data_IF_504202250735
#
_entry.id   IF_504202250735
#
_cell.length_a   1.000
_cell.length_b   1.000
_cell.length_c   1.000
_cell.angle_alpha   90.00
_cell.angle_beta   90.00
_cell.angle_gamma   90.00
#
_symmetry.space_group_name_H-M   'P 1'
#
loop_
_entity.id
_entity.type
_entity.pdbx_description
1 polymer ?
#
# COMPACT_ATOMS: atom_id res chain seq x y z
N UNK A 1 -25.35 -16.62 12.49
CA UNK A 1 -24.54 -15.96 11.74
C UNK A 1 -22.85 -15.55 11.65
N UNK A 2 -21.85 -16.41 11.11
CA UNK A 2 -20.84 -16.24 11.38
C UNK A 2 -19.75 -15.02 11.50
N UNK A 3 -19.48 -15.52 12.67
CA UNK A 3 -18.09 -14.24 13.05
C UNK A 3 -17.17 -14.25 11.88
N UNK A 4 -17.45 -13.58 11.04
CA UNK A 4 -15.89 -13.09 9.75
C UNK A 4 -15.28 -12.46 10.66
N UNK A 5 -14.29 -13.20 11.20
CA UNK A 5 -13.41 -12.71 11.52
C UNK A 5 -12.64 -11.60 10.54
N UNK A 6 -12.37 -10.47 10.91
CA UNK A 6 -12.05 -9.07 10.15
C UNK A 6 -10.87 -9.28 9.08
N UNK A 7 -11.27 -10.24 8.27
CA UNK A 7 -10.71 -10.67 6.77
C UNK A 7 -9.52 -8.94 6.24
N UNK A 8 -10.06 -8.28 6.83
CA UNK A 8 -8.85 -7.27 6.84
C UNK A 8 -8.17 -6.45 8.20
N UNK A 9 -8.65 -6.67 8.70
CA UNK A 9 -6.96 -7.13 10.16
C UNK A 9 -6.13 -7.94 9.50
N UNK A 10 -6.45 -8.79 9.16
CA UNK A 10 -5.60 -10.09 9.05
C UNK A 10 -4.59 -9.66 7.66
N UNK A 11 -5.67 -9.03 6.82
CA UNK A 11 -5.03 -8.84 5.71
C UNK A 11 -4.09 -7.74 5.43
N UNK A 12 -3.84 -6.84 6.50
CA UNK A 12 -2.66 -5.79 6.35
C UNK A 12 -1.53 -6.43 7.04
N UNK A 13 -1.89 -6.76 8.43
CA UNK A 13 -0.87 -7.82 9.08
C UNK A 13 0.53 -8.54 7.58
N UNK A 14 -0.03 -8.62 6.69
CA UNK A 14 0.57 -9.57 5.50
C UNK A 14 1.34 -8.20 4.62
N UNK A 15 1.05 -7.25 4.65
CA UNK A 15 1.61 -6.02 4.20
C UNK A 15 3.03 -5.47 4.85
N UNK A 16 2.99 -5.36 6.69
CA UNK A 16 3.36 -5.33 7.60
C UNK A 16 5.00 -6.56 7.76
N UNK A 17 5.26 -7.08 6.72
CA UNK A 17 5.97 -8.28 6.76
C UNK A 17 7.60 -7.47 6.33
N UNK A 18 7.59 -6.70 6.65
CA UNK A 18 9.29 -6.36 6.83
C UNK A 18 9.75 -5.43 8.05
N UNK A 19 9.87 -6.71 9.01
CA UNK A 19 10.57 -5.82 10.49
C UNK A 19 12.10 -6.08 9.54
N UNK A 20 12.70 -4.91 9.34
CA UNK A 20 13.93 -4.47 8.64
C UNK A 20 14.40 -4.05 10.15
N UNK A 21 14.80 -4.58 10.51
CA UNK A 21 15.97 -4.65 12.13
C UNK A 21 17.23 -3.55 11.60
N UNK A 22 17.24 -3.07 10.37
CA UNK A 22 18.67 -2.49 9.68
C UNK A 22 18.06 -1.14 10.43
N UNK A 23 17.36 -0.41 10.19
CA UNK A 23 16.79 0.61 10.40
C UNK A 23 16.40 0.73 12.18
N UNK A 24 16.56 -0.44 12.80
CA UNK A 24 16.45 -0.14 14.34
C UNK A 24 18.34 -0.83 14.77
N UNK A 25 18.43 -1.50 14.10
CA UNK A 25 20.15 -1.48 14.22
C UNK A 25 21.21 0.05 14.49
N UNK A 26 20.59 0.64 13.33
CA UNK A 26 21.26 1.76 12.49
C UNK A 26 20.94 2.47 13.63
N UNK A 27 19.66 2.77 14.39
CA UNK A 27 19.08 3.79 15.61
C UNK A 27 20.05 2.87 16.49
N UNK A 28 20.17 1.94 17.20
CA UNK A 28 21.16 1.09 18.51
C UNK A 28 22.21 1.45 18.40
N UNK A 29 23.03 1.47 16.80
CA UNK A 29 24.37 2.22 16.50
C UNK A 29 24.43 3.50 16.68
N UNK A 30 23.82 4.43 16.45
CA UNK A 30 23.96 5.53 16.80
C UNK A 30 23.71 6.13 18.02
N UNK A 31 22.90 5.65 18.88
CA UNK A 31 22.71 5.91 20.19
C UNK A 31 23.66 5.25 21.28
N UNK A 32 24.17 4.19 20.54
CA UNK A 32 25.50 3.40 21.39
C UNK A 32 26.73 4.36 21.05
N UNK A 33 27.15 5.07 19.18
CA UNK A 33 27.86 6.22 19.32
C UNK A 33 27.53 7.44 19.84
N UNK A 34 26.47 7.97 19.93
CA UNK A 34 26.12 9.33 21.01
C UNK A 34 26.63 8.59 22.35
N UNK A 35 26.39 7.52 23.09
CA UNK A 35 26.82 7.17 24.17
C UNK A 35 27.76 6.88 24.66
N UNK A 36 28.76 6.26 23.45
CA UNK A 36 30.20 6.50 23.97
C UNK A 36 30.90 7.26 23.76
N UNK A 37 30.41 8.48 22.74
CA UNK A 37 30.87 10.07 22.44
C UNK A 37 30.67 10.62 24.19
N UNK A 38 29.22 10.23 24.44
CA UNK A 38 28.80 11.45 26.00
C UNK A 38 29.51 10.38 27.31
N UNK A 39 29.90 9.26 26.93
CA UNK A 39 30.95 9.07 28.28
C UNK A 39 32.26 10.04 28.50
N UNK A 40 32.71 10.82 27.48
CA UNK A 40 33.63 11.96 27.53
C UNK A 40 33.13 13.16 28.36
N UNK A 41 31.87 13.63 28.54
CA UNK A 41 31.25 14.62 28.59
C UNK A 41 30.19 15.01 29.81
N UNK A 42 30.69 15.05 31.10
CA UNK A 42 30.04 15.39 32.17
C UNK A 42 29.41 16.88 32.06
N UNK A 43 28.77 17.07 31.20
CA UNK A 43 27.92 18.64 30.99
C UNK A 43 26.85 18.45 31.27
N UNK A 44 25.99 18.69 32.40
CA UNK A 44 24.94 18.79 32.84
C UNK A 44 24.20 19.66 31.72
N UNK A 45 23.04 18.98 30.61
CA UNK A 45 22.55 19.14 30.08
C UNK A 45 21.54 19.82 29.98
N UNK A 46 21.50 20.97 30.91
CA UNK A 46 20.04 21.55 30.81
C UNK A 46 19.22 21.52 29.36
N UNK A 47 18.29 20.32 29.60
CA UNK A 47 17.51 20.07 28.80
C UNK A 47 16.87 21.77 27.85
N UNK A 48 16.87 22.34 26.72
CA UNK A 48 16.66 23.15 26.06
C UNK A 48 14.84 23.86 26.78
N UNK A 49 14.83 24.93 27.31
CA UNK A 49 13.31 24.39 28.12
C UNK A 49 12.06 24.78 26.73
N UNK A 50 12.57 24.44 25.81
CA UNK A 50 11.39 24.06 24.72
C UNK A 50 10.97 22.55 24.93
N UNK A 51 11.80 21.49 25.34
CA UNK A 51 11.89 20.27 24.97
C UNK A 51 10.91 19.80 26.10
N UNK A 52 10.28 20.50 27.51
CA UNK A 52 9.64 20.62 28.26
C UNK A 52 8.11 21.65 28.33
N UNK A 53 7.97 22.31 27.21
CA UNK A 53 6.94 23.10 27.26
C UNK A 53 6.05 22.59 26.87
N UNK A 54 4.81 22.28 28.14
CA UNK A 54 3.33 21.43 27.33
C UNK A 54 2.62 22.11 26.28
N UNK A 55 2.86 23.94 25.97
CA UNK A 55 2.13 24.19 24.94
C UNK A 55 2.78 23.47 23.72
N UNK A 56 4.23 23.91 23.96
CA UNK A 56 4.79 23.33 22.62
C UNK A 56 4.41 21.80 22.37
N UNK A 57 4.09 21.03 23.29
CA UNK A 57 4.41 19.49 23.59
C UNK A 57 2.62 19.26 23.05
N UNK A 58 1.61 19.99 23.28
CA UNK A 58 0.35 20.02 22.94
C UNK A 58 0.63 21.24 21.18
N UNK A 59 0.88 21.67 21.25
CA UNK A 59 0.89 22.43 19.07
C UNK A 59 1.34 20.96 18.82
N UNK A 60 2.31 20.15 19.07
CA UNK A 60 3.24 18.72 18.58
C UNK A 60 2.03 17.76 18.07
N UNK A 61 1.21 17.71 19.27
CA UNK A 61 -0.22 16.77 18.99
C UNK A 61 -1.42 17.91 18.42
N UNK A 62 -1.86 17.90 17.30
CA UNK A 62 -2.54 18.98 16.43
C UNK A 62 -4.01 18.80 16.68
N UNK A 63 -4.92 19.12 16.85
CA UNK A 63 -6.85 19.13 16.81
C UNK A 63 -7.03 17.81 16.19
N UNK A 64 -6.09 17.09 15.28
CA UNK A 64 -6.23 16.11 14.29
C UNK A 64 -6.11 14.84 15.24
N UNK A 65 -5.72 14.75 16.40
CA UNK A 65 -5.18 13.46 16.89
C UNK A 65 -6.47 12.79 17.39
N UNK A 66 -6.98 13.55 18.35
CA UNK A 66 -8.20 13.81 19.04
C UNK A 66 -9.87 13.27 17.54
N UNK A 67 -9.57 13.87 16.53
CA UNK A 67 -10.37 13.46 15.54
C UNK A 67 -9.87 12.03 14.55
N UNK A 68 -8.82 11.72 14.56
CA UNK A 68 -8.27 10.67 14.16
C UNK A 68 -8.64 9.39 14.88
N UNK A 69 -8.62 9.42 16.14
CA UNK A 69 -8.91 8.79 16.94
C UNK A 69 -10.71 8.27 17.12
N UNK A 70 -11.11 9.43 17.14
CA UNK A 70 -12.57 9.40 17.03
C UNK A 70 -12.71 8.71 16.06
N UNK A 71 -12.52 8.96 14.61
CA UNK A 71 -12.81 8.31 13.35
C UNK A 71 -12.06 6.73 13.66
N UNK A 72 -11.25 6.21 14.46
CA UNK A 72 -11.01 5.10 14.91
C UNK A 72 -12.13 4.14 15.49
N UNK A 73 -12.29 5.19 16.67
CA UNK A 73 -13.67 4.52 17.29
C UNK A 73 -14.92 3.91 16.84
N UNK A 74 -15.32 5.05 15.93
CA UNK A 74 -15.88 4.96 14.41
C UNK A 74 -16.17 3.70 14.02
N UNK A 75 -14.80 3.38 13.33
CA UNK A 75 -14.63 2.11 12.68
C UNK A 75 -14.69 1.05 13.39
N UNK A 76 -14.27 1.25 14.32
CA UNK A 76 -14.70 -0.04 15.25
C UNK A 76 -15.73 -0.56 15.97
N UNK A 77 -16.50 0.16 16.07
CA UNK A 77 -18.12 0.36 16.28
C UNK A 77 -19.09 0.24 14.77
N UNK A 78 -18.42 0.23 13.74
CA UNK A 78 -18.89 -0.06 12.54
C UNK A 78 -19.97 0.86 12.09
N UNK A 79 -19.50 2.36 12.44
CA UNK A 79 -20.29 3.61 11.67
C UNK A 79 -19.29 3.97 10.85
N UNK A 80 -19.30 3.27 9.75
CA UNK A 80 -18.72 3.16 8.94
C UNK A 80 -18.87 4.24 8.08
N UNK A 81 -20.35 4.58 7.64
CA UNK A 81 -20.53 6.28 7.20
C UNK A 81 -20.32 7.60 7.89
N UNK A 82 -20.20 7.30 9.01
CA UNK A 82 -19.88 8.35 9.43
C UNK A 82 -17.78 8.80 9.73
N UNK A 83 -17.63 7.44 9.73
CA UNK A 83 -15.89 7.73 9.02
C UNK A 83 -15.52 8.14 7.62
N UNK A 84 -16.27 7.58 6.78
CA UNK A 84 -16.51 8.07 5.59
C UNK A 84 -16.95 9.79 5.46
N UNK A 85 -17.56 9.76 5.82
CA UNK A 85 -18.22 11.68 6.30
C UNK A 85 -17.06 12.42 6.90
N UNK A 86 -16.93 12.03 7.87
CA UNK A 86 -15.65 12.72 9.13
C UNK A 86 -14.59 12.74 8.73
N UNK A 87 -13.78 11.52 8.11
CA UNK A 87 -12.40 11.75 7.42
C UNK A 87 -12.55 12.66 5.98
N UNK A 88 -13.27 12.76 5.33
CA UNK A 88 -13.33 13.36 4.04
C UNK A 88 -12.91 14.86 4.48
N UNK A 89 -14.12 15.01 5.35
CA UNK A 89 -14.30 16.47 6.19
C UNK A 89 -12.55 17.29 6.75
N UNK A 90 -12.46 15.68 7.83
CA UNK A 90 -10.96 16.26 8.13
C UNK A 90 -9.38 15.96 7.19
N UNK A 91 -9.43 15.56 6.27
CA UNK A 91 -8.61 15.97 4.94
C UNK A 91 -8.83 17.01 4.54
N UNK A 92 -10.22 17.52 4.02
CA UNK A 92 -10.20 18.46 3.62
C UNK A 92 -9.40 19.84 4.37
N UNK A 93 -9.49 19.71 5.62
CA UNK A 93 -8.69 20.97 6.62
C UNK A 93 -7.52 20.53 6.82
N UNK A 94 -6.84 19.85 6.30
CA UNK A 94 -5.72 19.30 6.10
C UNK A 94 -5.16 18.71 7.82
N UNK A 95 -4.62 16.94 7.69
CA UNK A 95 -4.17 16.58 8.70
C UNK A 95 -2.56 16.30 9.08
N UNK A 96 -2.01 16.22 9.56
CA UNK A 96 -0.82 15.53 9.74
C UNK A 96 -0.05 14.10 9.27
N UNK A 97 -1.45 13.41 9.94
CA UNK A 97 -1.53 11.87 9.80
C UNK A 97 -2.94 11.80 8.36
N UNK A 98 -2.60 12.13 7.26
CA UNK A 98 -3.17 12.15 6.07
C UNK A 98 -3.16 10.94 5.83
N UNK A 99 -2.60 10.03 5.78
CA UNK A 99 -2.13 8.75 4.92
C UNK A 99 -3.19 7.51 5.56
N UNK A 100 -3.09 7.62 6.86
CA UNK A 100 -3.68 7.10 7.86
C UNK A 100 -5.24 7.03 7.79
N UNK A 101 -5.69 8.93 7.67
CA UNK A 101 -6.99 9.00 7.74
C UNK A 101 -7.80 8.50 6.01
N UNK A 102 -6.95 8.64 5.09
CA UNK A 102 -7.33 8.39 3.73
C UNK A 102 -7.14 6.79 3.60
N UNK A 103 -6.59 5.68 4.77
CA UNK A 103 -6.40 4.56 4.71
C UNK A 103 -7.99 3.98 5.21
N UNK A 104 -8.29 4.70 6.66
CA UNK A 104 -9.65 4.52 7.08
C UNK A 104 -10.67 5.02 6.40
N UNK A 105 -10.53 6.11 5.64
CA UNK A 105 -12.12 6.50 5.22
C UNK A 105 -12.13 4.78 3.78
N UNK A 106 -10.85 4.78 2.77
CA UNK A 106 -11.23 4.12 2.08
C UNK A 106 -12.17 2.43 2.38
N UNK A 107 -11.17 1.89 3.41
CA UNK A 107 -11.60 0.91 4.05
C UNK A 107 -13.01 1.00 4.43
N UNK A 108 -13.64 2.34 5.17
CA UNK A 108 -14.67 2.49 5.59
C UNK A 108 -15.78 2.28 4.55
N UNK A 109 -15.56 2.96 3.33
CA UNK A 109 -16.37 3.01 2.22
C UNK A 109 -16.34 2.00 1.26
N UNK A 110 -15.74 1.16 1.56
CA UNK A 110 -15.14 -0.37 0.91
C UNK A 110 -16.90 -1.37 1.89
N UNK A 111 -16.64 -0.71 3.17
CA UNK A 111 -17.42 -1.57 4.25
C UNK A 111 -18.75 -1.31 3.84
N UNK A 112 -19.59 0.10 3.72
CA UNK A 112 -20.65 0.45 3.86
C UNK A 112 -21.18 0.97 2.37
N UNK A 113 -20.16 0.34 1.02
CA UNK A 113 -20.69 0.64 -0.65
C UNK A 113 -20.74 1.86 -1.02
N UNK A 114 -19.77 2.62 -0.28
CA UNK A 114 -19.43 4.43 -0.87
C UNK A 114 -18.49 4.57 -1.63
N UNK A 115 -17.82 2.88 -2.07
CA UNK A 115 -16.85 3.33 -2.98
C UNK A 115 -16.86 4.15 -4.01
N UNK A 116 -18.00 4.49 -4.62
CA UNK A 116 -18.57 5.07 -5.81
C UNK A 116 -18.42 6.55 -5.11
N UNK A 117 -18.68 6.97 -4.16
CA UNK A 117 -18.68 8.16 -3.47
C UNK A 117 -17.70 9.25 -4.18
N UNK A 118 -17.72 10.49 -5.10
CA UNK A 118 -16.79 11.51 -5.25
C UNK A 118 -15.01 11.35 -5.21
N UNK A 119 -15.63 12.29 -3.76
CA UNK A 119 -14.42 12.22 -2.59
C UNK A 119 -13.60 10.92 -2.53
N UNK A 120 -14.62 9.80 -1.98
CA UNK A 120 -13.25 8.47 -2.18
C UNK A 120 -12.58 8.04 -3.35
N UNK A 121 -13.48 8.10 -4.45
CA UNK A 121 -12.59 8.15 -5.54
C UNK A 121 -11.33 8.85 -5.91
N UNK A 122 -11.35 10.38 -5.58
CA UNK A 122 -10.35 11.32 -5.65
C UNK A 122 -9.29 10.78 -4.87
N UNK A 123 -9.88 10.23 -3.35
CA UNK A 123 -8.78 9.66 -2.65
C UNK A 123 -8.23 8.22 -3.02
N UNK A 124 -8.99 7.47 -3.37
CA UNK A 124 -8.33 6.46 -4.88
C UNK A 124 -7.21 6.98 -5.37
N UNK A 125 -7.52 7.74 -6.05
CA UNK A 125 -6.67 8.30 -7.41
C UNK A 125 -5.16 8.68 -6.92
N UNK A 126 -5.05 9.60 -5.34
CA UNK A 126 -3.93 9.81 -4.62
C UNK A 126 -2.92 8.72 -4.45
N UNK A 127 -3.16 7.43 -4.85
CA UNK A 127 -2.45 6.26 -4.25
C UNK A 127 -0.96 6.49 -4.77
N UNK A 128 -0.67 7.32 -5.85
CA UNK A 128 0.54 7.50 -6.08
C UNK A 128 1.46 8.35 -5.56
N UNK A 129 0.83 9.17 -4.58
CA UNK A 129 1.35 10.23 -3.64
C UNK A 129 2.10 9.40 -2.89
N UNK A 130 1.91 8.02 -2.71
CA UNK A 130 2.39 7.16 -1.17
C UNK A 130 2.53 6.08 -2.22
N UNK A 131 3.97 6.19 -3.24
CA UNK A 131 4.05 4.62 -3.56
C UNK A 131 4.79 3.64 -2.93
N UNK A 132 5.31 4.25 -1.64
CA UNK A 132 5.79 3.24 -0.39
C UNK A 132 4.52 2.30 0.57
N UNK A 133 3.10 2.99 0.36
CA UNK A 133 2.15 1.75 1.38
C UNK A 133 1.47 0.91 0.16
N UNK A 134 2.34 0.25 0.28
CA UNK A 134 1.50 -1.31 -0.62
C UNK A 134 -0.24 -1.34 -0.20
N UNK A 135 -0.38 -1.00 1.11
CA UNK A 135 -1.86 -1.42 1.59
C UNK A 135 -2.55 -0.52 1.10
N UNK A 136 -2.22 0.95 0.87
CA UNK A 136 -2.80 1.95 -0.01
C UNK A 136 -3.19 1.94 -1.01
N UNK A 137 -2.43 1.55 -1.78
CA UNK A 137 -2.45 1.44 -3.11
C UNK A 137 -3.50 -0.22 -3.17
N UNK A 138 -3.45 -1.09 -2.76
CA UNK A 138 -4.43 -2.11 -2.70
C UNK A 138 -5.73 -1.91 -2.70
N UNK A 139 -5.80 -1.11 -1.57
CA UNK A 139 -7.70 -0.21 -1.26
C UNK A 139 -7.93 0.26 -2.58
N UNK A 140 -6.75 1.05 -2.90
CA UNK A 140 -7.29 1.89 -4.05
C UNK A 140 -7.90 1.67 -5.18
N UNK A 141 -7.11 0.03 -5.55
CA UNK A 141 -7.13 -0.67 -6.79
C UNK A 141 -8.69 -1.00 -6.33
N UNK A 142 -9.29 -1.54 -5.49
CA UNK A 142 -10.78 -1.76 -5.62
C UNK A 142 -11.54 -0.97 -5.45
N UNK A 143 -11.02 0.33 -4.87
CA UNK A 143 -12.18 1.12 -4.98
C UNK A 143 -12.21 1.75 -6.73
N UNK A 144 -11.33 1.79 -6.77
CA UNK A 144 -11.01 2.22 -8.65
C UNK A 144 -11.91 0.90 -9.62
N UNK A 145 -11.39 0.17 -9.19
CA UNK A 145 -11.86 -1.24 -10.16
C UNK A 145 -13.88 -1.17 -10.30
N UNK A 146 -14.33 -0.79 -8.89
CA UNK A 146 -15.78 -0.32 -8.42
C UNK A 146 -16.23 0.61 -9.46
N UNK A 147 -15.39 1.36 -10.02
CA UNK A 147 -15.90 2.71 -10.80
C UNK A 147 -15.25 2.68 -12.12
N UNK A 148 -14.50 1.48 -12.80
CA UNK A 148 -14.13 1.05 -14.05
C UNK A 148 -15.37 0.40 -14.98
N UNK A 149 -14.71 0.52 -16.23
CA UNK A 149 -16.11 -0.42 -17.18
C UNK A 149 -15.22 -2.13 -17.11
N UNK A 150 -14.46 -2.52 -16.34
CA UNK A 150 -14.10 -4.01 -15.89
C UNK A 150 -15.27 -4.40 -14.61
N UNK A 151 -16.01 -3.55 -13.82
CA UNK A 151 -16.71 -3.68 -13.00
C UNK A 151 -17.78 -4.73 -13.10
N UNK A 152 -17.89 -5.82 -12.57
CA UNK A 152 -19.17 -7.16 -13.17
C UNK A 152 -20.58 -6.44 -12.91
N UNK A 153 -20.33 -5.42 -11.93
CA UNK A 153 -21.74 -5.07 -11.93
C UNK A 153 -22.55 -3.22 -12.52
N UNK A 154 -23.23 -3.71 -13.25
CA UNK A 154 -23.83 -2.77 -13.91
C UNK A 154 -24.94 -1.73 -13.40
N UNK A 155 -24.35 -0.96 -12.68
CA UNK A 155 -24.84 0.01 -12.13
C UNK A 155 -25.62 1.08 -12.24
N UNK A 156 -26.13 2.08 -12.78
CA UNK A 156 -26.29 3.09 -13.84
C UNK A 156 -25.85 4.61 -12.52
N UNK A 157 -24.64 4.09 -12.54
CA UNK A 157 -23.80 5.87 -12.25
C UNK A 157 -24.47 6.90 -13.46
N UNK A 158 -25.12 7.60 -13.21
CA UNK A 158 -24.85 9.22 -13.85
C UNK A 158 -23.83 9.62 -13.76
N UNK A 159 -23.78 10.17 -15.42
CA UNK A 159 -21.99 10.19 -15.38
C UNK A 159 -22.37 12.27 -14.12
N UNK A 160 -21.19 12.66 -13.20
CA UNK A 160 -21.04 13.46 -12.93
C UNK A 160 -19.73 14.19 -13.50
N UNK A 161 -20.32 15.09 -14.45
CA UNK A 161 -19.13 15.51 -15.58
C UNK A 161 -17.75 16.15 -14.88
N UNK A 162 -17.93 16.08 -13.64
CA UNK A 162 -16.54 16.43 -12.86
C UNK A 162 -14.97 15.45 -12.63
N UNK A 163 -15.16 14.37 -13.02
CA UNK A 163 -13.95 13.36 -12.39
C UNK A 163 -13.47 12.22 -14.18
N UNK A 164 -12.90 12.25 -14.16
CA UNK A 164 -12.50 11.40 -15.50
C UNK A 164 -12.72 10.47 -14.84
N UNK A 165 -13.09 9.43 -16.37
CA UNK A 165 -13.22 7.99 -16.03
C UNK A 165 -12.61 7.30 -15.98
N UNK A 166 -12.52 6.21 -15.02
CA UNK A 166 -11.70 5.39 -14.64
C UNK A 166 -10.89 4.44 -15.33
N UNK A 167 -9.74 4.14 -15.88
CA UNK A 167 -9.15 3.29 -16.93
C UNK A 167 -9.13 1.85 -16.60
N UNK A 168 -8.89 1.02 -17.22
CA UNK A 168 -8.40 -0.53 -17.13
C UNK A 168 -7.11 -0.18 -16.49
N UNK A 169 -6.48 0.45 -17.34
CA UNK A 169 -4.69 0.81 -16.85
C UNK A 169 -4.41 1.77 -15.44
N UNK A 170 -5.53 1.91 -15.13
CA UNK A 170 -5.24 2.83 -13.71
C UNK A 170 -5.47 1.76 -12.76
N UNK A 171 -6.13 1.06 -12.78
CA UNK A 171 -6.90 0.18 -11.75
C UNK A 171 -5.49 -1.25 -11.53
N UNK A 172 -5.48 -1.01 -13.18
CA UNK A 172 -3.91 -2.63 -12.85
C UNK A 172 -2.75 -2.11 -12.22
N UNK A 173 -2.44 -0.68 -12.82
CA UNK A 173 -1.03 0.35 -12.04
C UNK A 173 -1.33 0.12 -10.29
N UNK A 174 -2.43 0.34 -9.85
CA UNK A 174 -3.00 0.22 -8.63
C UNK A 174 -2.41 -1.18 -8.02
N UNK A 175 -3.19 -1.79 -8.71
CA UNK A 175 -2.88 -3.12 -7.81
C UNK A 175 -1.76 -3.70 -8.28
N UNK A 176 -0.27 -3.34 -9.19
CA UNK A 176 0.68 -3.67 -9.37
C UNK A 176 1.56 -3.42 -8.34
N UNK A 177 1.51 -2.07 -7.92
CA UNK A 177 2.05 -0.72 -7.24
C UNK A 177 1.80 -2.04 -5.84
N UNK A 178 0.17 -2.37 -5.38
CA UNK A 178 0.52 -2.88 -4.14
C UNK A 178 1.32 -4.33 -4.26
N UNK A 179 1.54 -4.72 -4.98
CA UNK A 179 2.38 -6.16 -5.49
C UNK A 179 3.94 -6.02 -5.66
N UNK A 180 4.36 -4.47 -5.49
CA UNK A 180 5.76 -3.93 -5.65
C UNK A 180 6.78 -4.92 -4.76
N UNK A 181 6.04 -4.34 -3.91
CA UNK A 181 7.51 -5.26 -2.67
C UNK A 181 7.43 -6.74 -2.06
N UNK A 182 6.23 -7.19 -2.12
CA UNK A 182 5.27 -8.75 -2.33
C UNK A 182 4.90 -9.15 -3.54
N UNK A 183 5.53 -9.58 -4.30
CA UNK A 183 4.77 -10.25 -5.91
C UNK A 183 4.11 -11.62 -5.41
N UNK A 184 4.07 -12.15 -4.23
CA UNK A 184 3.66 -13.31 -3.58
C UNK A 184 2.51 -13.65 -3.25
N UNK A 185 2.31 -11.94 -2.53
CA UNK A 185 1.06 -11.60 -1.70
C UNK A 185 -0.24 -12.89 -2.10
N UNK A 186 -1.09 -13.54 -1.51
CA UNK A 186 -2.07 -14.38 -2.19
C UNK A 186 -3.28 -13.03 -2.26
N UNK A 187 -3.65 -12.24 -1.64
CA UNK A 187 -4.92 -11.57 -1.91
C UNK A 187 -4.89 -10.51 -3.28
N UNK A 188 -3.70 -9.41 -3.34
CA UNK A 188 -3.39 -8.59 -4.62
C UNK A 188 -2.98 -9.83 -6.07
N UNK A 189 -2.42 -11.01 -5.30
CA UNK A 189 -2.75 -11.45 -6.65
C UNK A 189 -3.77 -12.68 -7.10
N UNK A 190 -4.47 -12.90 -6.54
CA UNK A 190 -5.51 -12.99 -6.50
C UNK A 190 -6.93 -12.19 -7.32
N UNK A 191 -6.76 -11.25 -6.79
CA UNK A 191 -7.18 -9.65 -7.03
C UNK A 191 -6.78 -9.30 -8.45
N UNK A 192 -5.63 -9.19 -8.58
CA UNK A 192 -4.99 -9.02 -10.48
C UNK A 192 -5.20 -10.24 -11.08
N UNK A 193 -5.24 -11.63 -11.02
CA UNK A 193 -6.11 -12.26 -11.28
C UNK A 193 -7.26 -12.06 -11.96
N UNK A 194 -8.41 -11.56 -11.15
CA UNK A 194 -9.67 -11.23 -11.75
C UNK A 194 -9.80 -10.25 -12.51
N UNK A 195 -8.80 -9.31 -11.95
CA UNK A 195 -8.84 -8.19 -13.21
C UNK A 195 -8.53 -8.52 -14.88
N UNK A 196 -7.45 -9.40 -15.16
CA UNK A 196 -6.69 -9.92 -16.00
C UNK A 196 -8.02 -10.93 -16.61
N UNK A 197 -8.71 -11.57 -16.04
CA UNK A 197 -9.32 -12.24 -16.53
C UNK A 197 -10.07 -12.44 -17.66
N UNK A 198 -11.15 -10.89 -18.07
CA UNK A 198 -11.77 -10.31 -19.10
C UNK A 198 -10.67 -9.97 -20.24
N UNK A 199 -9.67 -9.99 -19.70
CA UNK A 199 -8.34 -8.59 -21.13
C UNK A 199 -7.38 -9.74 -21.38
N UNK A 200 -6.79 -10.06 -20.27
CA UNK A 200 -5.83 -11.21 -20.40
C UNK A 200 -5.96 -12.47 -19.41
N UNK A 201 -6.37 -13.60 -20.34
CA UNK A 201 -7.26 -14.99 -19.70
C UNK A 201 -6.09 -15.95 -19.68
N UNK A 202 -4.79 -15.80 -20.58
CA UNK A 202 -3.92 -16.61 -20.01
C UNK A 202 -3.04 -16.74 -18.75
N UNK A 203 -2.79 -15.01 -18.80
CA UNK A 203 -1.92 -14.04 -17.43
C UNK A 203 -2.96 -14.79 -16.17
N UNK A 204 -4.31 -14.48 -16.46
CA UNK A 204 -5.05 -15.13 -15.15
C UNK A 204 -4.96 -16.01 -14.79
N UNK A 205 -4.88 -16.87 -15.66
CA UNK A 205 -4.68 -18.67 -16.15
C UNK A 205 -3.29 -19.08 -15.11
N UNK A 206 -2.67 -18.12 -15.47
CA UNK A 206 -0.88 -19.00 -14.93
C UNK A 206 -0.95 -17.95 -13.77
N UNK A 207 -1.40 -16.68 -12.96
CA UNK A 207 -1.57 -16.71 -11.51
C UNK A 207 -2.24 -17.97 -10.53
N UNK A 208 -3.11 -18.50 -11.82
CA UNK A 208 -4.01 -19.30 -10.21
C UNK A 208 -3.05 -20.37 -10.52
N UNK A 209 -2.86 -21.20 -11.85
CA UNK A 209 -2.20 -22.31 -11.93
C UNK A 209 -0.49 -22.16 -12.46
N UNK A 210 0.59 -21.86 -11.59
CA UNK A 210 1.64 -21.96 -12.32
C UNK A 210 2.39 -22.90 -13.13
N UNK A 211 1.70 -23.83 -13.00
CA UNK A 211 2.27 -24.90 -13.97
C UNK A 211 2.21 -24.83 -15.47
N UNK A 212 1.22 -24.09 -15.75
CA UNK A 212 0.72 -23.42 -17.62
C UNK A 212 2.02 -22.57 -17.85
N UNK A 213 2.64 -22.32 -17.27
CA UNK A 213 3.83 -21.46 -17.44
C UNK A 213 4.74 -22.52 -18.00
N UNK A 214 5.27 -22.98 -17.79
CA UNK A 214 6.28 -24.47 -18.14
C UNK A 214 5.75 -24.69 -20.00
N UNK A 215 4.83 -25.14 -19.62
CA UNK A 215 3.67 -25.74 -21.12
C UNK A 215 3.70 -24.08 -22.05
N UNK A 216 3.62 -23.11 -21.62
CA UNK A 216 2.99 -21.99 -22.64
C UNK A 216 4.07 -20.67 -22.14
N UNK A 217 4.97 -20.65 -22.17
CA UNK A 217 6.19 -19.45 -21.93
C UNK A 217 6.26 -18.57 -22.56
N UNK A 218 6.45 -19.00 -23.90
CA UNK A 218 6.58 -17.75 -25.01
C UNK A 218 5.38 -17.38 -25.30
N UNK A 219 3.99 -18.10 -25.71
CA UNK A 219 2.91 -17.40 -25.23
C UNK A 219 2.64 -16.16 -24.16
N UNK A 220 3.03 -16.56 -23.15
CA UNK A 220 2.92 -15.82 -21.33
C UNK A 220 3.87 -14.72 -21.87
N UNK A 221 5.11 -14.85 -22.37
CA UNK A 221 5.98 -13.77 -22.33
C UNK A 221 5.66 -12.63 -23.65
N UNK A 222 4.65 -13.39 -24.90
CA UNK A 222 3.63 -12.57 -25.68
C UNK A 222 2.76 -11.59 -24.54
N UNK A 223 1.98 -12.46 -24.13
CA UNK A 223 0.86 -12.00 -23.65
C UNK A 223 1.30 -10.27 -22.28
N UNK A 224 2.27 -11.04 -21.84
CA UNK A 224 2.69 -10.05 -20.71
C UNK A 224 3.35 -8.29 -21.27
N UNK A 225 3.43 -8.63 -22.82
CA UNK A 225 4.22 -7.55 -23.58
C UNK A 225 2.65 -6.39 -23.74
N UNK A 226 2.11 -7.01 -24.47
CA UNK A 226 0.08 -6.42 -24.91
C UNK A 226 0.15 -6.04 -23.58
N UNK A 227 0.32 -6.04 -22.18
CA UNK A 227 -0.50 -5.57 -21.33
C UNK A 227 -0.19 -3.99 -21.29
N UNK A 228 -1.17 -3.36 -21.13
CA UNK A 228 -1.16 -1.45 -21.42
C UNK A 228 -0.95 -0.96 -19.82
N UNK A 229 0.59 -1.40 -19.29
CA UNK A 229 0.90 -0.78 -18.28
C UNK A 229 2.17 -0.09 -18.36
N UNK A 230 2.46 0.83 -17.57
CA UNK A 230 4.05 1.19 -17.65
C UNK A 230 5.09 0.49 -17.33
N UNK A 231 6.70 0.92 -17.65
CA UNK A 231 7.43 -0.01 -17.61
C UNK A 231 7.40 -0.76 -15.88
N UNK A 232 7.58 0.42 -14.73
CA UNK A 232 8.19 -0.48 -13.93
C UNK A 232 7.16 -1.71 -13.10
N UNK A 233 5.64 -0.78 -13.84
CA UNK A 233 4.47 -2.37 -13.41
C UNK A 233 4.75 -3.22 -14.20
N UNK A 234 5.10 -3.18 -15.35
CA UNK A 234 5.36 -3.99 -16.59
C UNK A 234 6.25 -5.10 -15.79
N UNK A 235 7.09 -4.60 -14.97
CA UNK A 235 8.89 -5.26 -14.36
C UNK A 235 7.86 -5.98 -12.93
N UNK A 236 7.02 -5.25 -12.35
CA UNK A 236 6.24 -6.08 -10.94
C UNK A 236 5.27 -7.00 -11.86
N UNK A 237 5.14 -7.55 -12.58
CA UNK A 237 3.70 -7.89 -13.66
C UNK A 237 4.46 -9.18 -13.54
N UNK A 238 6.16 -9.20 -14.38
CA UNK A 238 6.61 -9.99 -14.91
C UNK A 238 7.29 -10.64 -13.51
N UNK A 239 7.78 -10.19 -12.42
CA UNK A 239 8.10 -11.10 -11.01
C UNK A 239 6.90 -11.79 -10.30
N UNK A 240 5.08 -11.02 -10.80
CA UNK A 240 4.75 -11.58 -10.28
C UNK A 240 3.87 -13.08 -11.11
N UNK A 241 4.18 -12.53 -12.33
CA UNK A 241 3.61 -14.15 -13.55
C UNK A 241 5.15 -15.12 -13.44
N UNK A 242 5.86 -14.66 -13.86
CA UNK A 242 7.57 -15.54 -14.04
C UNK A 242 8.40 -16.09 -12.90
N UNK A 243 7.51 -15.15 -11.94
CA UNK A 243 7.94 -15.18 -10.66
C UNK A 243 9.61 -14.61 -10.18
N UNK A 244 9.85 -14.33 -8.71
CA UNK A 244 11.46 -13.91 -9.04
C UNK A 244 12.59 -14.26 -9.45
N UNK A 245 13.21 -14.26 -10.45
CA UNK A 245 14.56 -15.21 -11.02
C UNK A 245 15.23 -14.75 -9.42
N UNK A 246 15.20 -15.69 -8.80
CA UNK A 246 16.07 -16.28 -7.81
C UNK A 246 17.32 -16.83 -8.17
N UNK A 247 18.22 -15.36 -7.79
CA UNK A 247 20.09 -15.87 -8.84
C UNK A 247 20.46 -15.27 -9.55
N UNK A 248 20.44 -13.60 -9.76
CA UNK A 248 21.29 -12.31 -10.46
C UNK A 248 21.84 -11.41 -9.92
N UNK A 249 20.98 -10.96 -8.57
CA UNK A 249 21.78 -10.03 -7.89
C UNK A 249 22.58 -10.32 -6.64
N UNK A 250 21.94 -11.42 -5.73
CA UNK A 250 22.54 -12.10 -4.47
C UNK A 250 23.89 -12.82 -4.65
N UNK A 251 24.10 -13.15 -5.83
CA UNK A 251 25.34 -13.95 -6.60
C UNK A 251 26.66 -12.84 -6.67
N UNK A 252 26.28 -11.81 -7.37
CA UNK A 252 27.25 -10.62 -7.69
C UNK A 252 27.55 -10.01 -6.37
N UNK A 253 27.13 -10.04 -4.68
CA UNK A 253 27.36 -9.41 -4.03
C UNK A 253 28.21 -9.92 -3.34
N UNK A 254 27.91 -11.60 -3.03
CA UNK A 254 28.78 -12.85 -2.35
C UNK A 254 30.13 -13.03 -2.62
N UNK A 255 30.37 -12.78 -4.25
CA UNK A 255 31.57 -12.61 -4.69
C UNK A 255 32.56 -11.36 -5.11
N UNK A 256 31.70 -10.19 -5.09
CA UNK A 256 32.76 -8.84 -4.49
C UNK A 256 32.54 -8.67 -3.22
N UNK A 257 32.44 -9.91 -2.13
CA UNK A 257 32.44 -9.95 -0.47
C UNK A 257 34.07 -10.41 -0.68
N UNK A 258 34.07 -11.50 -0.78
CA UNK A 258 35.29 -12.34 -0.64
C UNK A 258 35.95 -12.20 -1.64
N UNK A 259 36.73 -11.04 -2.23
CA UNK A 259 37.79 -10.95 -2.94
C UNK A 259 38.70 -9.91 -2.17
N UNK A 260 38.11 -9.51 -0.93
CA UNK A 260 39.22 -8.35 -0.20
C UNK A 260 40.43 -9.13 0.63
N UNK A 261 40.44 -9.87 0.87
CA UNK A 261 41.68 -10.48 1.44
C UNK A 261 43.16 -11.75 0.81
N UNK A 262 43.92 -11.22 0.26
CA UNK A 262 45.26 -11.61 0.29
C UNK A 262 45.93 -10.25 -0.44
N UNK A 263 46.73 -9.83 0.01
CA UNK A 263 48.16 -8.89 -0.08
C UNK A 263 48.60 -8.90 1.05
#
# INVERSE_FOLDING_TARGET
>A
MADAADLWESELGLFDIEVDDSAAAARRARIEASRRAAKGYTAKVEEPGWFNDPDQVARSKGPARPALFALHQQYYQRRFEDVVHGGLELLREGVKEETEVMDLVMRAALRCGQERKEGVVELARRWTEFPNLPSLSFISARILLSNSPLATSPSPSTPSDSTPPVSAREVLSATLSSLRIHPSLPLPRAFLSTILLPLHPLLSQVLTDPSILDAQRAKVEQELESVEVGEKERDVLRRVVLGAEKGAREEEEERVGRNVRSL
#
